data_IF_235060457870
#
_entry.id   IF_235060457870
#
_cell.length_a   1.000
_cell.length_b   1.000
_cell.length_c   1.000
_cell.angle_alpha   90.00
_cell.angle_beta   90.00
_cell.angle_gamma   90.00
#
_symmetry.space_group_name_H-M   'P 1'
#
loop_
_entity.id
_entity.type
_entity.pdbx_description
1 polymer ?
#
# COMPACT_ATOMS: atom_id res chain seq x y z
N UNK A 1 11.93 4.93 -12.87
CA UNK A 1 11.19 5.24 -12.58
C UNK A 1 9.06 6.06 -12.05
N UNK A 2 9.53 6.08 -13.56
CA UNK A 2 7.47 6.49 -13.89
C UNK A 2 7.03 5.56 -13.38
N UNK A 3 6.98 4.37 -14.90
CA UNK A 3 6.53 3.27 -14.32
C UNK A 3 6.05 2.74 -13.13
N UNK A 4 6.72 2.34 -12.29
CA UNK A 4 6.51 1.49 -10.99
C UNK A 4 5.58 2.67 -10.41
N UNK A 5 5.71 3.82 -9.92
CA UNK A 5 4.94 4.64 -9.14
C UNK A 5 3.97 4.84 -9.78
N UNK A 6 3.57 5.41 -10.81
CA UNK A 6 2.56 5.34 -11.67
C UNK A 6 1.56 4.31 -12.11
N UNK A 7 2.34 3.57 -12.87
CA UNK A 7 1.28 2.36 -13.55
C UNK A 7 1.20 1.79 -12.44
N UNK A 8 2.23 0.82 -11.83
CA UNK A 8 1.73 -0.09 -11.18
C UNK A 8 0.61 -0.06 -10.14
N UNK A 9 0.32 1.62 -9.40
CA UNK A 9 -0.53 1.63 -8.61
C UNK A 9 -1.68 1.83 -9.14
N UNK A 10 -1.99 2.40 -10.58
CA UNK A 10 -3.17 2.12 -11.37
C UNK A 10 -4.13 0.40 -11.49
N UNK A 11 -2.51 0.09 -12.46
CA UNK A 11 -3.41 -1.21 -12.36
C UNK A 11 -3.39 -2.43 -11.57
N UNK A 12 -2.43 -2.26 -10.80
CA UNK A 12 -3.12 -2.93 -9.45
C UNK A 12 -4.21 -2.77 -9.31
N UNK A 13 -5.08 -1.77 -8.92
CA UNK A 13 -6.48 -1.28 -8.39
C UNK A 13 -7.45 -1.18 -9.31
N UNK A 14 -7.13 -1.16 -10.48
CA UNK A 14 -7.95 -1.76 -11.74
C UNK A 14 -7.96 -2.80 -11.51
N UNK A 15 -7.00 -3.94 -11.29
CA UNK A 15 -7.61 -5.29 -11.51
C UNK A 15 -7.84 -5.92 -10.01
N UNK A 16 -7.82 -5.53 -9.01
CA UNK A 16 -8.42 -5.45 -7.59
C UNK A 16 -9.98 -5.34 -7.54
N UNK A 17 -10.77 -4.06 -8.21
CA UNK A 17 -11.93 -3.56 -8.30
C UNK A 17 -12.53 -4.26 -9.07
N UNK A 18 -11.68 -4.68 -10.52
CA UNK A 18 -12.25 -5.30 -11.66
C UNK A 18 -12.33 -6.46 -11.51
N UNK A 19 -11.51 -7.18 -10.73
CA UNK A 19 -12.01 -8.78 -9.84
C UNK A 19 -13.01 -9.27 -9.42
N UNK A 20 -12.68 -8.72 -8.02
CA UNK A 20 -13.46 -8.81 -6.74
C UNK A 20 -14.74 -7.86 -6.20
N UNK A 21 -14.98 -6.84 -7.74
CA UNK A 21 -16.17 -5.79 -7.09
C UNK A 21 -15.35 -4.92 -6.03
N UNK A 22 -14.80 -4.80 -5.47
CA UNK A 22 -14.34 -4.39 -3.77
C UNK A 22 -15.26 -3.10 -3.89
N UNK A 23 -15.13 -2.34 -3.05
CA UNK A 23 -15.35 -0.73 -2.64
C UNK A 23 -14.03 -0.56 -2.12
N UNK A 24 -12.97 0.70 -2.31
CA UNK A 24 -11.74 0.37 -1.86
C UNK A 24 -11.76 1.52 -0.80
N UNK A 25 -13.29 2.62 -0.63
CA UNK A 25 -13.58 3.97 -0.04
C UNK A 25 -13.69 3.17 1.75
N UNK A 26 -13.45 3.74 2.48
CA UNK A 26 -13.22 3.20 3.95
C UNK A 26 -12.55 2.51 4.26
N UNK A 27 -11.72 1.30 3.57
CA UNK A 27 -11.21 -0.05 3.32
C UNK A 27 -9.70 0.31 4.13
N UNK A 28 -8.97 -0.59 5.10
CA UNK A 28 -7.66 -0.74 5.59
C UNK A 28 -6.93 -1.29 4.85
N UNK A 29 -6.56 -0.60 3.81
CA UNK A 29 -5.44 -1.14 2.78
C UNK A 29 -3.78 -1.33 3.62
N UNK A 30 -3.54 -2.63 3.54
CA UNK A 30 -2.00 -2.83 4.05
C UNK A 30 -1.26 -2.75 2.80
N UNK A 31 0.14 -1.90 2.78
CA UNK A 31 1.09 -1.94 1.94
C UNK A 31 2.25 -2.57 2.49
N UNK A 32 3.05 -3.88 1.97
CA UNK A 32 3.84 -4.32 2.76
C UNK A 32 5.04 -3.78 1.67
N UNK A 33 6.12 -3.07 1.83
CA UNK A 33 6.97 -2.47 1.00
C UNK A 33 6.78 -1.13 0.48
N UNK A 34 7.73 0.18 1.13
CA UNK A 34 7.71 1.38 0.37
C UNK A 34 8.73 1.96 -0.19
N UNK A 35 9.26 1.54 -1.15
CA UNK A 35 9.84 1.28 -2.44
C UNK A 35 8.84 2.00 -3.55
N UNK A 36 9.43 2.01 -4.73
CA UNK A 36 8.55 2.91 -6.07
C UNK A 36 7.51 2.48 -6.06
N UNK A 37 6.83 1.16 -6.09
CA UNK A 37 5.75 0.18 -6.35
C UNK A 37 4.84 0.78 -4.90
N UNK A 38 5.32 0.73 -4.06
CA UNK A 38 4.60 0.83 -2.69
C UNK A 38 4.32 2.05 -2.56
N UNK A 39 4.90 3.30 -2.58
CA UNK A 39 4.45 4.72 -3.11
C UNK A 39 3.59 4.76 -3.92
N UNK A 40 3.04 4.40 -4.78
CA UNK A 40 1.99 4.40 -6.12
C UNK A 40 0.98 3.88 -5.70
N UNK A 41 0.91 2.52 -5.04
CA UNK A 41 -0.09 1.90 -4.63
C UNK A 41 -0.72 2.72 -3.47
N UNK A 42 0.49 3.20 -2.10
CA UNK A 42 -0.50 4.02 -0.96
C UNK A 42 -1.25 5.11 -1.87
N UNK A 43 -0.27 5.85 -2.29
CA UNK A 43 -1.27 7.08 -2.65
C UNK A 43 -2.54 7.10 -3.30
N UNK A 44 -2.54 6.00 -4.35
CA UNK A 44 -3.85 5.47 -5.30
C UNK A 44 -4.71 4.97 -4.58
N UNK A 45 -3.88 4.01 -2.94
CA UNK A 45 -5.19 3.72 -2.02
C UNK A 45 -5.80 5.04 -1.37
N UNK A 46 -4.66 5.27 -0.73
CA UNK A 46 -5.51 6.99 -0.18
C UNK A 46 -6.22 7.69 -1.36
N UNK A 47 -5.71 8.09 -2.42
CA UNK A 47 -7.00 8.44 -3.39
C UNK A 47 -8.29 8.55 -3.36
N UNK A 48 -8.30 6.70 -3.54
CA UNK A 48 -9.38 5.86 -3.70
C UNK A 48 -10.21 6.15 -1.90
N UNK A 49 -9.78 6.96 -0.79
CA UNK A 49 -10.65 7.03 0.58
C UNK A 49 -10.29 5.79 1.29
N UNK A 50 -8.84 5.01 1.14
CA UNK A 50 -8.65 3.60 2.20
C UNK A 50 -7.85 4.12 3.27
N UNK A 51 -8.12 4.16 4.41
CA UNK A 51 -7.19 3.43 5.51
C UNK A 51 -5.64 3.15 5.28
N UNK A 52 -4.81 3.53 4.36
CA UNK A 52 -3.60 3.46 4.54
C UNK A 52 -2.97 2.91 5.45
N UNK A 53 -2.36 1.72 5.38
CA UNK A 53 -1.15 1.18 6.75
C UNK A 53 0.15 0.64 5.67
N UNK A 54 1.30 0.82 6.22
CA UNK A 54 2.50 0.66 5.45
C UNK A 54 3.49 0.00 6.59
N UNK A 55 3.90 -1.13 5.57
CA UNK A 55 5.09 -1.84 7.05
C UNK A 55 6.28 -1.86 5.89
N UNK A 56 7.41 -2.03 6.50
CA UNK A 56 8.81 -1.52 5.52
C UNK A 56 9.71 -1.86 7.10
N UNK A 57 10.34 -2.38 6.35
CA UNK A 57 12.44 -2.69 7.36
C UNK A 57 13.05 -1.58 7.31
N UNK A 58 12.97 -0.90 6.12
CA UNK A 58 13.88 0.08 6.04
C UNK A 58 13.55 1.23 6.59
N UNK A 59 14.22 1.75 7.89
CA UNK A 59 13.79 2.53 8.86
C UNK A 59 13.66 4.18 8.10
N UNK A 60 14.45 4.53 7.22
CA UNK A 60 14.15 5.55 6.08
C UNK A 60 13.28 5.52 5.52
N UNK A 61 12.80 4.37 5.02
CA UNK A 61 11.32 4.58 3.96
C UNK A 61 10.29 4.40 4.47
N UNK A 62 10.46 3.72 5.94
CA UNK A 62 8.99 3.98 6.95
C UNK A 62 8.83 5.46 7.45
N UNK A 63 9.95 5.93 7.95
CA UNK A 63 10.11 7.49 8.15
C UNK A 63 9.46 7.98 7.22
N UNK A 64 9.84 8.08 5.83
CA UNK A 64 9.00 8.85 4.94
C UNK A 64 7.42 7.89 4.33
N UNK A 65 7.17 6.78 4.69
CA UNK A 65 5.88 6.69 4.63
C UNK A 65 5.23 7.37 5.64
N UNK A 66 5.91 7.41 7.38
CA UNK A 66 5.24 8.51 8.06
C UNK A 66 4.66 9.97 7.56
N UNK A 67 5.94 10.34 6.67
CA UNK A 67 5.75 11.70 6.53
C UNK A 67 4.97 12.04 5.44
N UNK A 68 4.39 11.13 4.52
CA UNK A 68 3.43 11.10 3.49
C UNK A 68 2.33 10.82 3.99
N UNK A 69 2.18 10.57 5.45
CA UNK A 69 0.77 10.77 6.38
C UNK A 69 -0.02 8.92 6.53
N UNK A 70 1.39 8.03 5.58
CA UNK A 70 0.69 6.96 6.37
C UNK A 70 0.80 6.28 8.01
N UNK A 71 0.23 5.20 8.51
CA UNK A 71 0.09 4.66 9.33
C UNK A 71 1.41 3.56 8.88
N UNK A 72 2.53 3.77 9.86
CA UNK A 72 3.61 2.56 9.87
C UNK A 72 3.78 2.02 11.11
N UNK A 73 3.05 0.42 10.74
CA UNK A 73 2.92 -0.97 11.46
C UNK A 73 3.98 -2.10 11.29
N UNK A 74 4.06 -3.11 12.46
CA UNK A 74 4.20 -4.60 11.91
C UNK A 74 3.25 -4.83 11.20
N UNK A 75 3.98 -5.98 10.28
CA UNK A 75 2.66 -6.84 9.99
C UNK A 75 1.91 -7.65 10.69
N UNK A 76 2.34 -8.33 11.83
CA UNK A 76 1.83 -8.72 12.79
C UNK A 76 0.92 -7.68 13.78
N UNK A 77 0.62 -6.75 13.56
CA UNK A 77 -0.38 -5.90 14.09
C UNK A 77 -1.48 -5.43 12.82
N UNK A 78 -0.63 -5.01 11.68
CA UNK A 78 -1.29 -4.57 10.58
C UNK A 78 -2.44 -5.58 9.93
N UNK A 79 -1.87 -7.06 9.88
CA UNK A 79 -3.20 -8.09 9.59
C UNK A 79 -4.34 -7.98 10.60
N UNK A 80 -4.36 -7.47 11.45
CA UNK A 80 -5.22 -7.69 12.36
C UNK A 80 -6.59 -6.62 12.34
N UNK A 81 -6.14 -5.12 11.38
CA UNK A 81 -7.18 -4.36 10.41
C UNK A 81 -7.21 -4.50 9.04
N UNK A 82 -6.96 -5.62 8.52
CA UNK A 82 -6.38 -5.74 7.16
C UNK A 82 -7.53 -5.79 6.50
N UNK A 83 -8.30 -5.01 5.65
CA UNK A 83 -9.36 -5.26 4.65
C UNK A 83 -8.50 -6.27 3.55
N UNK A 84 -7.66 -5.89 2.93
CA UNK A 84 -6.55 -6.12 1.38
C UNK A 84 -5.04 -5.21 2.13
N UNK A 85 -4.41 -6.65 1.66
CA UNK A 85 -3.05 -6.70 1.80
C UNK A 85 -2.67 -6.89 0.57
N UNK A 86 -1.42 -5.81 0.41
CA UNK A 86 -0.89 -5.78 -1.07
C UNK A 86 0.65 -5.74 -0.40
N UNK A 87 1.43 -6.98 -1.38
CA UNK A 87 3.32 -7.03 -1.32
C UNK A 87 3.60 -6.44 -2.35
N UNK A 88 4.68 -5.65 -2.16
CA UNK A 88 5.69 -4.77 -3.28
C UNK A 88 7.08 -4.94 -2.62
N UNK A 89 7.24 -5.88 -1.87
CA UNK A 89 8.79 -5.70 -1.36
C UNK A 89 9.90 -6.14 -2.32
N UNK A 90 9.57 -7.77 -3.27
CA UNK A 90 10.12 -7.99 -4.25
C UNK A 90 10.92 -9.26 -3.49
N UNK A 91 10.39 -9.03 -2.15
CA UNK A 91 11.29 -10.35 -1.37
C UNK A 91 10.30 -11.30 -1.14
N UNK A 92 10.71 -12.65 -0.41
CA UNK A 92 9.78 -13.62 -0.19
C UNK A 92 10.28 -14.15 1.57
N UNK A 93 10.58 -13.40 2.16
CA UNK A 93 11.18 -13.33 3.32
C UNK A 93 10.77 -12.47 4.45
#
# INVERSE_FOLDING_TARGET
>A
LFDNRYGTGQSSFDAIMGTTNMLIAGKSVVVCGYGWCGRGIALRAQGLGANVIVTEIDPIRALEARMDGYRVMKIRDAVKEADLIITVTGNIN
#
